data_IF_816313623833
#
_entry.id   IF_816313623833
#
_cell.length_a   1.000
_cell.length_b   1.000
_cell.length_c   1.000
_cell.angle_alpha   90.00
_cell.angle_beta   90.00
_cell.angle_gamma   90.00
#
_symmetry.space_group_name_H-M   'P 1'
#
loop_
_entity.id
_entity.type
_entity.pdbx_description
1 polymer ?
#
# COMPACT_ATOMS: atom_id res chain seq x y z
N UNK A 1 -11.45 -10.43 14.70
CA UNK A 1 -11.57 -9.92 13.50
C UNK A 1 -10.15 -8.93 13.26
N UNK A 2 -10.00 -8.88 12.06
CA UNK A 2 -8.88 -8.22 11.12
C UNK A 2 -9.40 -6.80 10.21
N UNK A 3 -8.63 -5.99 10.87
CA UNK A 3 -8.58 -4.38 10.26
C UNK A 3 -7.77 -4.39 9.28
N UNK A 4 -7.85 -3.66 8.30
CA UNK A 4 -6.43 -3.07 6.98
C UNK A 4 -6.54 -1.35 7.33
N UNK A 5 -5.38 -0.91 7.53
CA UNK A 5 -5.02 0.53 7.90
C UNK A 5 -4.70 1.18 6.58
N UNK A 6 -4.91 1.98 6.11
CA UNK A 6 -4.50 2.35 4.94
C UNK A 6 -4.50 4.31 5.20
N UNK A 7 -3.43 5.04 4.49
CA UNK A 7 -3.40 6.74 4.09
C UNK A 7 -2.96 6.86 2.82
N UNK A 8 -4.30 7.53 2.36
CA UNK A 8 -4.10 8.65 0.89
C UNK A 8 -4.16 10.08 0.66
N UNK A 9 -3.52 10.14 -0.13
CA UNK A 9 -4.18 11.51 -0.49
C UNK A 9 -4.13 11.78 -1.78
N UNK A 10 -5.00 11.83 -3.41
CA UNK A 10 -5.67 12.39 -4.33
C UNK A 10 -5.59 10.60 -4.66
N UNK A 11 -6.49 9.73 -3.73
CA UNK A 11 -6.74 8.54 -4.34
C UNK A 11 -7.89 7.85 -4.57
N UNK A 12 -8.85 8.83 -4.90
CA UNK A 12 -10.28 8.37 -5.13
C UNK A 12 -10.31 7.06 -6.08
N UNK A 13 -9.57 7.78 -7.73
CA UNK A 13 -9.59 7.06 -8.51
C UNK A 13 -9.52 5.52 -8.23
N UNK A 14 -8.82 5.17 -7.08
CA UNK A 14 -8.19 3.67 -7.09
C UNK A 14 -9.20 3.60 -5.60
N UNK A 15 -9.67 4.26 -5.08
CA UNK A 15 -9.97 3.91 -3.79
C UNK A 15 -10.93 3.16 -3.56
N UNK A 16 -12.06 2.66 -4.62
CA UNK A 16 -12.95 1.95 -4.77
C UNK A 16 -12.82 0.55 -5.37
N UNK A 17 -11.69 0.49 -5.98
CA UNK A 17 -11.32 -1.13 -6.33
C UNK A 17 -10.30 -2.07 -5.32
N UNK A 18 -9.57 -0.70 -4.58
CA UNK A 18 -9.22 -1.42 -3.86
C UNK A 18 -9.58 -1.69 -2.49
N UNK A 19 -10.70 -1.03 -1.65
CA UNK A 19 -11.64 -1.39 -0.78
C UNK A 19 -12.22 -2.29 -1.42
N UNK A 20 -12.94 -2.85 -2.58
CA UNK A 20 -13.62 -4.06 -2.79
C UNK A 20 -13.03 -5.45 -2.52
N UNK A 21 -11.55 -5.15 -3.13
CA UNK A 21 -10.66 -5.77 -3.32
C UNK A 21 -10.30 -6.66 -1.69
N UNK A 22 -10.22 -5.83 -0.86
CA UNK A 22 -9.45 -6.20 0.44
C UNK A 22 -10.96 -6.65 1.28
N UNK A 23 -12.12 -5.82 1.02
CA UNK A 23 -13.67 -6.40 1.64
C UNK A 23 -13.69 -7.96 1.01
N UNK A 24 -13.78 -8.09 0.14
CA UNK A 24 -13.84 -10.03 -0.57
C UNK A 24 -12.43 -10.51 0.15
N UNK A 25 -11.56 -10.36 0.54
CA UNK A 25 -10.56 -11.17 1.11
C UNK A 25 -10.69 -11.25 2.42
N UNK A 26 -12.26 -10.90 3.22
CA UNK A 26 -12.64 -10.92 3.86
C UNK A 26 -12.13 -10.07 5.38
N UNK A 27 -11.46 -8.90 5.24
CA UNK A 27 -11.36 -8.00 6.01
C UNK A 27 -12.50 -7.21 6.28
N UNK A 28 -11.87 -7.16 7.72
CA UNK A 28 -13.78 -6.87 8.31
C UNK A 28 -14.08 -5.37 8.96
N UNK A 29 -13.24 -4.97 8.05
CA UNK A 29 -12.75 -3.15 8.29
C UNK A 29 -12.09 -2.41 7.66
N UNK A 30 -12.42 -1.52 6.53
CA UNK A 30 -10.87 -0.93 6.40
C UNK A 30 -11.08 0.35 6.96
N UNK A 31 -9.85 0.98 7.47
CA UNK A 31 -9.61 2.59 8.30
C UNK A 31 -8.89 3.31 7.12
N UNK A 32 -9.39 4.46 6.35
CA UNK A 32 -8.65 4.87 5.99
C UNK A 32 -8.40 6.70 6.52
N UNK A 33 -7.18 6.77 6.56
CA UNK A 33 -6.57 7.87 6.95
C UNK A 33 -6.30 9.09 5.87
N UNK A 34 -7.52 10.23 6.13
CA UNK A 34 -7.81 11.06 4.51
C UNK A 34 -6.43 11.89 5.11
N UNK A 35 -5.21 12.11 4.29
CA UNK A 35 -4.64 12.78 3.92
C UNK A 35 -4.12 13.72 3.13
N UNK A 36 -6.07 14.06 2.16
CA UNK A 36 -5.71 15.13 1.40
C UNK A 36 -5.61 16.80 2.12
N UNK A 37 -5.18 17.82 1.07
CA UNK A 37 -5.22 19.22 1.50
C UNK A 37 -6.87 19.59 1.21
N UNK A 38 -7.06 20.67 2.00
CA UNK A 38 -8.37 21.51 1.67
C UNK A 38 -8.76 21.64 -0.09
N UNK A 39 -9.77 21.77 -0.32
CA UNK A 39 -10.03 22.02 -1.57
C UNK A 39 -9.50 20.40 -2.51
N UNK A 40 -8.69 18.96 -2.49
CA UNK A 40 -8.60 18.33 -2.65
C UNK A 40 -10.06 17.30 -2.38
N UNK A 41 -9.69 16.16 -3.20
CA UNK A 41 -10.71 15.04 -3.10
C UNK A 41 -11.00 14.91 -2.06
N UNK A 42 -12.36 13.87 -1.48
CA UNK A 42 -12.91 13.10 -0.45
C UNK A 42 -12.79 12.01 -0.94
N UNK A 43 -12.60 11.26 0.32
CA UNK A 43 -12.70 9.44 -0.30
C UNK A 43 -14.47 9.35 0.53
N UNK A 44 -15.19 10.01 1.20
CA UNK A 44 -16.63 9.82 1.09
C UNK A 44 -17.21 10.36 -0.62
N UNK A 45 -16.94 10.64 -1.52
CA UNK A 45 -17.26 10.90 -3.02
C UNK A 45 -17.19 9.71 -3.27
N UNK A 46 -16.81 8.73 -3.10
CA UNK A 46 -16.48 7.78 -3.52
C UNK A 46 -16.59 6.36 -2.88
N UNK A 47 -16.49 6.59 -1.49
CA UNK A 47 -16.92 5.14 -0.97
C UNK A 47 -18.10 5.46 0.14
N UNK A 48 -19.31 6.15 0.23
CA UNK A 48 -20.29 6.53 0.70
C UNK A 48 -21.23 5.46 1.15
N UNK A 49 -21.23 4.55 0.32
CA UNK A 49 -21.94 3.10 0.89
C UNK A 49 -21.23 2.60 1.56
N UNK A 50 -19.98 2.18 1.35
CA UNK A 50 -18.83 1.38 2.31
C UNK A 50 -18.90 2.09 3.76
N UNK A 51 -19.13 3.13 3.66
CA UNK A 51 -19.41 4.25 5.32
C UNK A 51 -20.36 3.81 5.66
N UNK A 52 -21.40 4.27 5.11
CA UNK A 52 -22.67 3.97 5.76
C UNK A 52 -23.25 2.57 6.41
N UNK A 53 -22.39 1.45 5.32
CA UNK A 53 -22.99 -0.08 5.68
C UNK A 53 -21.67 0.15 7.46
N UNK A 54 -21.07 0.69 7.63
CA UNK A 54 -19.70 0.92 8.57
C UNK A 54 -18.55 -0.10 8.42
N UNK A 55 -18.42 -0.81 6.56
CA UNK A 55 -17.05 -1.33 6.43
C UNK A 55 -16.13 -0.59 6.13
N UNK A 56 -16.43 0.57 6.07
CA UNK A 56 -15.39 2.06 5.68
C UNK A 56 -14.73 3.05 6.96
N UNK A 57 -13.95 3.10 7.24
CA UNK A 57 -14.04 4.26 8.50
C UNK A 57 -13.19 5.57 8.00
N UNK A 58 -13.47 6.52 7.69
CA UNK A 58 -12.60 7.99 7.17
C UNK A 58 -12.10 8.74 8.68
N UNK A 59 -10.72 8.60 8.97
CA UNK A 59 -9.95 9.23 9.96
C UNK A 59 -9.36 10.31 9.74
N UNK A 60 -9.16 11.65 10.08
CA UNK A 60 -8.52 12.97 9.34
C UNK A 60 -7.68 13.00 9.75
N UNK A 61 -6.66 13.14 8.67
CA UNK A 61 -5.55 13.73 8.82
C UNK A 61 -5.35 14.36 7.52
N UNK A 62 -6.07 15.69 7.10
CA UNK A 62 -5.88 16.43 6.71
C UNK A 62 -4.93 17.75 6.68
N UNK A 63 -4.08 17.93 5.43
CA UNK A 63 -3.30 18.72 5.50
C UNK A 63 -1.73 18.52 6.84
N UNK A 64 -1.66 17.17 7.02
CA UNK A 64 -0.99 17.16 7.75
C UNK A 64 0.52 16.56 7.01
N UNK A 65 1.51 17.24 6.74
CA UNK A 65 2.86 16.94 5.70
C UNK A 65 3.65 15.53 6.56
N UNK A 66 3.95 14.30 5.65
CA UNK A 66 4.80 13.32 6.22
C UNK A 66 3.90 12.35 6.88
N UNK A 67 2.37 12.75 7.25
CA UNK A 67 1.36 12.21 8.41
C UNK A 67 2.07 10.44 8.24
N UNK A 68 2.28 9.53 7.37
CA UNK A 68 2.07 8.09 7.57
C UNK A 68 2.31 7.80 8.93
N UNK A 69 3.27 8.20 9.58
CA UNK A 69 4.16 7.26 10.58
C UNK A 69 2.99 7.34 11.89
N UNK A 70 2.70 8.52 11.82
CA UNK A 70 1.78 8.99 13.00
C UNK A 70 1.02 8.45 13.01
N UNK A 71 -0.13 8.83 11.84
CA UNK A 71 -1.39 7.93 11.28
C UNK A 71 -1.49 6.79 11.52
N UNK A 72 -0.11 5.60 10.63
CA UNK A 72 0.08 4.47 11.17
C UNK A 72 -0.16 4.01 12.78
N UNK A 73 1.22 5.13 13.91
CA UNK A 73 1.20 5.14 14.94
C UNK A 73 0.00 4.93 15.82
N UNK A 74 -1.06 6.11 15.49
CA UNK A 74 -2.18 6.36 16.00
C UNK A 74 -2.99 5.56 16.00
N UNK A 75 -3.44 5.28 14.66
CA UNK A 75 -4.51 3.99 14.52
C UNK A 75 -3.88 2.70 15.07
N UNK A 76 -2.73 2.24 14.92
CA UNK A 76 -2.55 1.26 16.19
C UNK A 76 -2.58 1.41 17.29
N UNK A 77 -2.23 2.36 17.95
CA UNK A 77 -2.46 2.46 19.61
C UNK A 77 -4.64 2.56 19.57
N UNK A 78 -4.97 3.06 18.79
CA UNK A 78 -6.68 2.91 18.98
C UNK A 78 -7.67 2.34 18.94
N UNK A 79 -6.83 1.17 17.58
CA UNK A 79 -7.76 -0.17 17.20
C UNK A 79 -7.01 -1.31 17.58
N UNK A 80 -5.94 -1.28 18.39
CA UNK A 80 -5.30 -2.70 18.79
C UNK A 80 -5.82 -3.41 19.78
N UNK A 81 -6.89 -2.91 20.32
CA UNK A 81 -8.02 -3.87 21.12
C UNK A 81 -9.22 -4.13 20.86
N UNK A 82 -9.44 -3.52 19.49
CA UNK A 82 -10.98 -4.28 18.84
C UNK A 82 -10.58 -5.41 18.21
N UNK A 83 -9.10 -5.28 17.35
CA UNK A 83 -9.04 -5.92 16.21
C UNK A 83 -7.81 -7.45 16.62
N UNK A 84 -7.80 -8.39 16.60
CA UNK A 84 -6.85 -9.50 16.80
C UNK A 84 -5.77 -8.56 15.85
N UNK A 85 -5.75 -8.46 14.33
CA UNK A 85 -4.52 -8.29 13.91
C UNK A 85 -5.11 -7.10 12.89
N UNK A 86 -3.84 -6.12 12.35
CA UNK A 86 -4.07 -5.15 11.73
C UNK A 86 -2.94 -4.74 10.53
N UNK A 87 -3.39 -5.05 9.37
CA UNK A 87 -2.87 -5.12 8.16
C UNK A 87 -2.60 -2.98 7.47
N UNK A 88 -1.33 -3.09 7.22
CA UNK A 88 -0.92 -1.68 6.98
C UNK A 88 0.04 -1.42 5.69
N UNK A 89 -1.15 -1.17 4.80
CA UNK A 89 -0.64 -1.23 3.08
C UNK A 89 -1.20 0.49 2.50
N UNK A 90 -0.42 0.88 1.17
CA UNK A 90 -0.70 1.89 0.51
C UNK A 90 -1.92 1.24 -0.64
N UNK A 91 -2.39 2.37 -0.78
CA UNK A 91 -3.37 2.00 -1.76
C UNK A 91 -3.14 1.86 -3.28
N UNK A 92 -1.56 1.74 -3.22
CA UNK A 92 -1.30 0.65 -4.60
C UNK A 92 -0.31 -0.47 -4.39
N UNK A 93 -1.27 -1.36 -3.05
CA UNK A 93 -0.82 -2.60 -2.38
C UNK A 93 -1.87 -3.80 -2.17
N UNK A 94 -1.81 -4.30 -3.24
CA UNK A 94 -3.20 -5.25 -3.62
C UNK A 94 -2.80 -6.91 -2.93
N UNK A 95 -3.16 -7.01 -1.65
CA UNK A 95 -2.91 -8.30 -0.95
C UNK A 95 -3.28 -9.61 -2.00
N UNK A 96 -2.88 -10.83 -2.37
CA UNK A 96 -2.86 -11.70 -3.05
C UNK A 96 -2.25 -12.54 -2.12
N UNK A 97 -3.41 -13.58 -2.14
CA UNK A 97 -3.05 -14.79 -1.43
C UNK A 97 -3.31 -15.93 -2.96
N UNK A 98 -2.37 -16.78 -2.50
CA UNK A 98 -1.84 -18.04 -3.03
C UNK A 98 -3.20 -18.66 -3.83
N UNK A 99 -3.62 -19.15 -5.37
CA UNK A 99 -4.90 -19.19 -5.09
C UNK A 99 -5.49 -20.91 -5.31
N UNK A 100 -4.18 -21.64 -4.66
CA UNK A 100 -4.47 -22.59 -4.11
C UNK A 100 -5.04 -22.85 -2.89
N UNK A 101 -4.70 -21.97 -2.28
CA UNK A 101 -4.80 -21.29 -0.61
C UNK A 101 -6.50 -21.08 -0.86
N UNK A 102 -7.66 -21.00 0.92
CA UNK A 102 -8.53 -20.37 0.49
C UNK A 102 -8.44 -18.39 0.12
N UNK A 103 -8.77 -17.67 -0.19
CA UNK A 103 -8.98 -16.48 -0.67
C UNK A 103 -9.24 -15.91 0.91
N UNK A 104 -9.18 -16.07 1.96
CA UNK A 104 -9.84 -15.21 3.12
C UNK A 104 -8.47 -15.27 4.19
N UNK A 105 -8.89 -13.88 4.60
CA UNK A 105 -7.33 -13.40 5.34
C UNK A 105 -7.27 -13.95 6.77
N UNK A 106 -8.56 -14.40 7.28
CA UNK A 106 -8.73 -14.98 8.37
C UNK A 106 -8.20 -16.34 8.39
N UNK A 107 -8.35 -17.35 7.08
CA UNK A 107 -7.59 -18.09 6.81
C UNK A 107 -5.80 -18.30 7.33
N UNK A 108 -5.52 -16.61 6.00
CA UNK A 108 -4.58 -16.66 6.20
C UNK A 108 -3.71 -16.81 7.59
N UNK A 109 -4.36 -15.73 8.15
CA UNK A 109 -3.86 -15.36 9.99
C UNK A 109 -4.00 -16.24 10.29
N UNK A 110 -5.03 -17.25 10.45
CA UNK A 110 -5.34 -18.76 11.49
C UNK A 110 -3.69 -19.50 11.10
N UNK A 111 -2.76 -19.34 10.35
CA UNK A 111 -1.47 -20.12 9.92
C UNK A 111 -0.71 -19.82 10.92
N UNK A 112 -1.13 -18.91 11.64
CA UNK A 112 0.19 -17.95 12.89
C UNK A 112 -0.86 -18.08 13.97
N UNK A 113 0.21 -18.87 15.11
CA UNK A 113 0.16 -18.89 16.59
C UNK A 113 0.08 -17.61 17.35
N UNK A 114 0.11 -17.86 18.85
CA UNK A 114 0.31 -16.70 19.95
C UNK A 114 1.73 -16.36 19.29
N UNK A 115 2.43 -16.84 19.10
CA UNK A 115 3.73 -16.54 19.33
C UNK A 115 4.49 -15.46 18.29
N UNK A 116 3.30 -15.72 17.17
CA UNK A 116 3.40 -14.20 15.66
C UNK A 116 3.14 -12.69 16.31
N UNK A 117 3.76 -12.18 16.24
CA UNK A 117 3.25 -11.08 16.46
C UNK A 117 3.55 -9.60 15.43
N UNK A 118 3.97 -10.01 14.50
CA UNK A 118 4.12 -9.47 12.87
C UNK A 118 4.74 -10.60 11.85
N UNK A 119 3.13 -10.28 11.05
CA UNK A 119 3.81 -11.11 9.75
C UNK A 119 4.27 -10.31 8.53
N UNK A 120 4.81 -10.79 8.40
CA UNK A 120 5.60 -9.55 7.30
C UNK A 120 4.88 -10.29 5.78
N UNK A 121 4.53 -9.60 4.86
CA UNK A 121 3.69 -9.57 3.67
C UNK A 121 4.55 -8.90 2.35
N UNK A 122 5.52 -10.29 1.79
CA UNK A 122 6.54 -9.75 0.25
C UNK A 122 5.93 -8.36 -0.39
N UNK A 123 6.41 -7.81 -1.12
CA UNK A 123 6.00 -6.74 -2.63
C UNK A 123 6.47 -7.64 -3.29
N UNK A 124 5.23 -7.74 -4.52
CA UNK A 124 6.10 -7.76 -5.86
C UNK A 124 5.96 -7.06 -6.93
N UNK A 125 6.75 -6.11 -7.21
CA UNK A 125 6.37 -5.32 -7.55
C UNK A 125 5.73 -5.81 -9.68
N UNK A 126 4.84 -4.48 -9.52
CA UNK A 126 4.13 -4.94 -11.42
C UNK A 126 4.22 -3.52 -11.74
N UNK A 127 5.06 -4.04 -13.30
CA UNK A 127 5.50 -2.69 -14.43
C UNK A 127 4.12 -2.39 -14.48
N UNK A 128 4.13 -0.77 -15.90
CA UNK A 128 3.37 -0.57 -16.47
C UNK A 128 3.01 -1.30 -17.66
N UNK A 129 2.79 -2.63 -17.85
CA UNK A 129 2.54 -3.77 -18.57
C UNK A 129 2.76 -3.07 -20.51
N UNK A 130 3.54 -2.11 -20.08
CA UNK A 130 3.68 -1.49 -21.56
C UNK A 130 2.65 -0.54 -21.79
N UNK A 131 1.86 -0.27 -21.07
CA UNK A 131 0.70 0.87 -21.25
C UNK A 131 1.65 2.18 -21.06
N UNK A 132 0.77 3.08 -21.75
CA UNK A 132 1.40 4.38 -21.71
C UNK A 132 0.23 5.42 -20.82
N UNK A 133 -1.17 5.53 -21.06
CA UNK A 133 -2.44 5.51 -21.09
C UNK A 133 -2.83 4.77 -19.93
N UNK A 134 -4.14 5.31 -19.15
CA UNK A 134 -5.01 5.00 -17.97
C UNK A 134 -5.87 4.41 -19.63
N UNK A 135 -6.56 3.44 -19.46
CA UNK A 135 -6.98 3.44 -20.47
C UNK A 135 -9.20 2.52 -19.47
N UNK A 136 -8.89 2.87 -18.60
CA UNK A 136 -10.00 3.18 -17.38
C UNK A 136 -10.20 1.13 -16.99
N UNK A 137 -9.70 0.62 -17.07
CA UNK A 137 -9.99 -0.85 -16.60
C UNK A 137 -9.45 -0.96 -14.90
N UNK A 138 -9.63 -1.52 -14.30
CA UNK A 138 -9.15 -2.06 -13.13
C UNK A 138 -8.02 -2.08 -12.77
N UNK A 139 -7.18 -1.63 -12.46
CA UNK A 139 -5.69 -1.81 -12.13
C UNK A 139 -5.25 -3.08 -11.86
N UNK A 140 -5.56 -3.89 -11.41
CA UNK A 140 -5.08 -5.46 -11.55
C UNK A 140 -5.60 -6.62 -12.69
N UNK A 141 -6.26 -5.37 -13.74
CA UNK A 141 -6.18 -6.27 -14.85
C UNK A 141 -5.36 -5.29 -15.89
N UNK A 142 -5.19 -4.38 -15.93
CA UNK A 142 -4.24 -3.30 -16.56
C UNK A 142 -2.41 -4.11 -16.62
N UNK A 143 -2.22 -4.22 -15.40
CA UNK A 143 -0.65 -4.72 -15.03
C UNK A 143 -0.53 -5.83 -14.57
N UNK A 144 -0.35 -6.54 -15.39
CA UNK A 144 -0.06 -8.26 -15.12
C UNK A 144 1.41 -9.08 -15.20
N UNK A 145 2.27 -7.77 -15.64
CA UNK A 145 3.77 -7.95 -16.08
C UNK A 145 4.48 -7.37 -15.01
N UNK A 146 5.30 -8.79 -13.84
CA UNK A 146 6.19 -8.30 -13.01
C UNK A 146 7.43 -7.69 -12.72
N UNK A 147 8.33 -7.02 -12.54
CA UNK A 147 9.43 -6.40 -12.40
C UNK A 147 10.33 -7.71 -12.15
N UNK A 148 10.93 -8.68 -12.46
CA UNK A 148 11.93 -9.46 -12.66
C UNK A 148 12.66 -9.21 -11.62
N UNK A 149 13.04 -7.69 -10.46
CA UNK A 149 14.21 -7.25 -9.88
C UNK A 149 13.11 -7.79 -8.63
N UNK A 150 14.50 -8.33 -7.52
CA UNK A 150 14.12 -8.71 -6.32
C UNK A 150 13.73 -7.37 -5.99
N UNK A 151 12.60 -7.35 -5.19
CA UNK A 151 12.05 -6.28 -3.81
C UNK A 151 12.23 -7.38 -2.70
N UNK A 152 13.19 -6.77 -1.89
CA UNK A 152 13.54 -6.77 -0.42
C UNK A 152 12.35 -6.53 0.74
N UNK A 153 11.39 -5.51 0.15
CA UNK A 153 10.36 -4.56 1.18
C UNK A 153 9.18 -5.45 0.85
N UNK A 154 8.64 -4.87 1.57
CA UNK A 154 7.17 -5.96 2.20
C UNK A 154 6.52 -4.63 3.14
N UNK A 155 5.20 -5.12 3.49
CA UNK A 155 4.21 -4.60 5.02
C UNK A 155 3.84 -5.13 5.52
N UNK A 156 3.71 -5.03 6.67
CA UNK A 156 3.14 -5.55 7.95
C UNK A 156 1.52 -5.78 8.31
N UNK A 157 1.64 -7.31 8.39
CA UNK A 157 0.56 -7.48 9.47
C UNK A 157 0.70 -7.28 10.89
N UNK A 158 -0.20 -6.91 11.96
CA UNK A 158 0.75 -6.30 13.09
C UNK A 158 -0.50 -7.29 13.80
N UNK A 159 -0.14 -8.19 14.95
CA UNK A 159 -1.48 -8.73 16.08
C UNK A 159 -1.67 -7.45 17.09
N UNK A 160 -2.76 -7.38 17.37
CA UNK A 160 -3.24 -6.41 18.56
C UNK A 160 -2.46 -6.44 19.79
N UNK A 161 -3.09 -5.51 20.58
CA UNK A 161 -2.85 -5.96 21.97
C UNK A 161 -1.30 -5.28 22.37
N UNK A 162 -0.58 -5.06 21.46
CA UNK A 162 0.97 -4.40 21.88
C UNK A 162 0.84 -3.53 21.88
N UNK A 163 1.79 -3.03 23.41
CA UNK A 163 1.85 -2.11 23.94
C UNK A 163 3.06 -0.70 23.15
N UNK A 164 2.86 0.18 23.10
CA UNK A 164 4.12 0.80 23.26
C UNK A 164 4.67 0.60 21.48
N UNK A 165 3.73 0.29 20.65
CA UNK A 165 4.42 -0.45 18.83
C UNK A 165 4.65 1.55 18.42
N UNK A 166 5.42 1.24 17.56
CA UNK A 166 5.26 2.75 16.91
C UNK A 166 5.34 2.62 15.43
N UNK A 167 5.37 3.18 14.79
CA UNK A 167 5.80 2.88 13.22
C UNK A 167 6.80 4.10 12.87
N UNK A 168 8.02 3.85 13.08
CA UNK A 168 9.24 4.97 13.22
C UNK A 168 10.66 3.39 13.25
N UNK A 169 11.76 4.02 12.71
CA UNK A 169 12.14 5.31 11.97
C UNK A 169 11.44 4.32 10.17
N UNK A 170 10.38 3.27 9.80
CA UNK A 170 9.99 2.80 9.13
C UNK A 170 8.20 3.06 8.66
N UNK A 171 7.85 2.49 7.74
CA UNK A 171 6.65 3.05 7.67
C UNK A 171 6.27 1.01 7.33
N UNK A 172 6.90 0.62 6.98
CA UNK A 172 6.79 -0.90 6.67
C UNK A 172 6.79 -1.93 7.43
N UNK A 173 7.15 -1.78 8.46
CA UNK A 173 7.73 -2.85 9.98
C UNK A 173 7.70 -1.85 11.17
N UNK A 174 6.51 -2.25 11.91
CA UNK A 174 6.58 -1.18 13.41
C UNK A 174 7.54 -1.25 14.03
N UNK A 175 8.36 -0.45 14.98
CA UNK A 175 9.40 0.01 15.92
C UNK A 175 8.97 -0.48 17.39
N UNK A 176 9.23 -1.72 17.61
CA UNK A 176 9.20 -2.32 19.53
C UNK A 176 10.77 -2.74 20.25
N UNK A 177 11.03 -2.75 20.74
CA UNK A 177 11.93 -3.55 21.34
C UNK A 177 12.57 -4.68 21.13
N UNK A 178 11.26 -5.59 21.23
CA UNK A 178 11.56 -7.25 20.98
C UNK A 178 9.98 -7.37 20.50
N UNK A 179 10.21 -7.23 19.05
CA UNK A 179 8.78 -7.56 18.13
C UNK A 179 9.45 -9.87 17.67
N UNK A 180 8.04 -10.23 17.77
CA UNK A 180 8.20 -11.57 17.39
C UNK A 180 7.89 -11.72 15.58
N UNK A 181 8.26 -11.08 14.67
CA UNK A 181 8.37 -11.45 13.18
C UNK A 181 8.35 -12.90 12.67
N UNK A 182 7.54 -13.22 11.72
CA UNK A 182 7.25 -14.11 10.83
C UNK A 182 7.04 -13.64 8.80
N UNK A 183 7.68 -14.46 8.39
CA UNK A 183 7.56 -14.19 6.78
C UNK A 183 6.22 -14.93 6.71
N UNK A 184 5.82 -15.03 5.59
CA UNK A 184 4.40 -15.46 4.63
C UNK A 184 4.89 -17.12 4.42
N UNK A 185 5.82 -17.31 5.05
CA UNK A 185 6.09 -18.87 5.24
C UNK A 185 6.05 -19.70 6.15
N UNK A 186 5.56 -18.39 7.66
CA UNK A 186 5.44 -19.01 8.68
C UNK A 186 6.94 -19.00 9.28
N UNK A 187 7.97 -18.75 9.36
CA UNK A 187 9.21 -18.80 9.40
C UNK A 187 9.61 -17.57 10.20
N UNK A 188 10.32 -17.80 11.60
CA UNK A 188 10.84 -16.23 12.21
C UNK A 188 11.62 -15.95 11.30
N UNK A 189 11.93 -14.50 11.48
CA UNK A 189 12.31 -13.89 10.79
C UNK A 189 12.82 -12.43 11.82
N UNK A 190 14.27 -12.12 11.70
CA UNK A 190 14.64 -10.44 12.41
C UNK A 190 14.00 -9.74 11.98
N UNK A 191 13.19 -8.62 12.85
CA UNK A 191 12.94 -7.85 12.83
C UNK A 191 13.50 -6.54 11.90
N UNK A 192 13.64 -6.55 11.14
CA UNK A 192 14.01 -6.30 9.51
C UNK A 192 12.96 -6.15 8.56
N UNK A 193 13.86 -5.20 7.92
CA UNK A 193 12.87 -4.14 6.50
C UNK A 193 12.77 -5.47 5.55
N UNK A 194 14.22 -6.56 5.49
CA UNK A 194 14.06 -7.38 4.79
C UNK A 194 13.23 -8.40 4.21
N UNK A 195 12.46 -8.98 3.73
CA UNK A 195 11.83 -10.20 3.61
C UNK A 195 12.09 -11.00 1.62
N UNK A 196 12.72 -12.27 2.23
CA UNK A 196 12.58 -12.44 0.27
C UNK A 196 11.38 -12.72 -0.07
N UNK A 197 11.07 -12.37 -1.50
CA UNK A 197 9.86 -12.84 -2.39
C UNK A 197 9.62 -14.15 -2.33
N UNK A 198 8.12 -14.19 -1.98
CA UNK A 198 7.79 -15.80 -2.04
C UNK A 198 6.51 -15.52 -2.21
N UNK A 199 5.67 -16.29 -3.42
CA UNK A 199 4.28 -16.25 -3.48
C UNK A 199 4.01 -17.24 -3.49
N UNK A 200 4.44 -18.35 -2.27
CA UNK A 200 3.83 -19.81 -1.99
C UNK A 200 2.80 -20.04 -1.78
N UNK A 201 3.08 -18.67 -0.24
CA UNK A 201 1.50 -18.20 0.52
C UNK A 201 0.76 -17.38 0.11
N UNK A 202 1.37 -15.81 -0.18
CA UNK A 202 0.70 -14.13 -0.10
C UNK A 202 2.02 -13.45 -0.72
N UNK A 203 1.18 -12.49 -0.78
CA UNK A 203 2.32 -11.32 -1.32
C UNK A 203 1.57 -9.95 -1.49
N UNK A 204 1.98 -8.72 -1.42
CA UNK A 204 0.99 -7.82 -2.06
C UNK A 204 1.56 -7.06 -3.61
N UNK A 205 0.77 -7.23 -4.19
CA UNK A 205 0.82 -6.95 -5.79
C UNK A 205 1.18 -5.35 -5.46
N UNK A 206 2.37 -4.48 -5.73
CA UNK A 206 2.58 -3.23 -6.06
C UNK A 206 2.50 -3.05 -6.93
N UNK A 207 1.89 -1.85 -7.42
CA UNK A 207 1.90 -0.95 -8.29
C UNK A 207 1.78 0.28 -8.52
N UNK A 208 3.25 0.72 -7.73
CA UNK A 208 3.85 1.68 -7.62
C UNK A 208 4.21 2.75 -8.61
N UNK A 209 3.95 2.60 -9.65
CA UNK A 209 4.07 4.01 -11.10
C UNK A 209 2.64 3.88 -11.65
N UNK A 210 2.11 2.88 -12.26
CA UNK A 210 1.20 2.14 -12.87
C UNK A 210 1.65 3.14 -14.20
N UNK A 211 0.86 3.47 -15.33
CA UNK A 211 1.10 4.23 -16.56
C UNK A 211 2.04 5.73 -16.04
N UNK A 212 3.02 5.63 -17.26
CA UNK A 212 3.77 6.83 -17.10
C UNK A 212 2.60 8.11 -17.35
N UNK A 213 1.50 8.13 -17.56
CA UNK A 213 0.49 9.15 -17.83
C UNK A 213 0.07 9.16 -16.30
N UNK A 214 -0.06 8.07 -15.33
CA UNK A 214 -0.64 8.10 -14.21
C UNK A 214 0.26 8.63 -13.01
N UNK A 215 1.32 8.14 -13.09
CA UNK A 215 2.58 8.23 -12.62
C UNK A 215 2.79 9.80 -12.43
N UNK A 216 2.85 10.46 -13.95
CA UNK A 216 3.12 11.80 -13.85
C UNK A 216 1.73 12.73 -13.53
N UNK A 217 0.44 12.66 -13.70
CA UNK A 217 -0.12 13.12 -13.35
C UNK A 217 -0.73 13.26 -11.71
N UNK A 218 -0.35 12.18 -10.64
CA UNK A 218 -0.61 11.61 -9.66
C UNK A 218 0.79 11.88 -9.08
N UNK A 219 1.46 11.30 -9.00
CA UNK A 219 2.63 11.50 -8.17
C UNK A 219 3.79 12.84 -8.71
N UNK A 220 3.74 13.40 -9.56
CA UNK A 220 4.64 14.48 -9.77
C UNK A 220 3.33 15.79 -9.21
N UNK A 221 1.83 15.63 -8.80
CA UNK A 221 1.28 16.74 -8.36
C UNK A 221 1.01 16.41 -6.57
N UNK A 222 1.78 15.69 -6.34
CA UNK A 222 1.43 15.01 -4.72
C UNK A 222 2.22 14.55 -4.25
N UNK A 223 3.29 14.28 -5.00
CA UNK A 223 4.90 14.00 -3.97
C UNK A 223 4.46 12.28 -3.37
N UNK A 224 5.88 12.50 -2.98
CA UNK A 224 5.54 11.11 -2.43
C UNK A 224 5.48 10.99 -0.66
N UNK A 225 4.94 10.35 -0.28
CA UNK A 225 5.22 10.43 1.69
C UNK A 225 6.62 10.36 2.21
N UNK A 226 7.52 9.93 1.76
CA UNK A 226 9.17 10.13 2.29
C UNK A 226 9.86 11.00 1.59
N UNK A 227 9.53 12.06 0.59
CA UNK A 227 10.34 12.88 -0.04
C UNK A 227 9.86 13.77 -0.36
N UNK A 228 10.78 15.23 -0.12
CA UNK A 228 10.57 16.63 -0.60
C UNK A 228 9.74 16.00 -1.81
N UNK A 229 9.26 17.59 -2.69
CA UNK A 229 8.91 17.63 -4.16
C UNK A 229 10.12 17.92 -5.35
N UNK A 230 10.78 18.35 -4.48
CA UNK A 230 11.96 19.02 -5.42
C UNK A 230 12.97 18.01 -5.45
N UNK A 231 12.84 16.85 -4.20
CA UNK A 231 13.73 15.55 -4.81
C UNK A 231 13.03 14.53 -5.67
N UNK A 232 11.72 14.59 -5.53
CA UNK A 232 11.10 14.16 -6.61
C UNK A 232 11.18 14.84 -8.00
N UNK A 233 10.95 15.85 -7.88
CA UNK A 233 11.06 16.01 -9.37
C UNK A 233 12.81 15.83 -9.76
N UNK A 234 13.49 16.20 -9.15
CA UNK A 234 14.62 15.33 -10.02
C UNK A 234 15.16 13.88 -10.01
N UNK A 235 14.12 12.78 -9.78
CA UNK A 235 14.44 11.92 -9.84
C UNK A 235 13.36 10.65 -10.30
N UNK A 236 12.12 12.10 -10.43
CA UNK A 236 11.03 10.71 -11.04
C UNK A 236 11.37 10.25 -12.37
N UNK A 237 11.98 10.62 -13.41
CA UNK A 237 12.25 9.54 -14.51
C UNK A 237 12.66 8.53 -14.42
N UNK A 238 13.76 8.78 -13.37
CA UNK A 238 14.53 7.40 -13.26
C UNK A 238 14.03 6.39 -12.43
N UNK A 239 13.15 6.97 -11.43
CA UNK A 239 12.64 5.97 -10.80
C UNK A 239 11.65 5.32 -11.38
N UNK A 240 10.64 6.18 -12.42
CA UNK A 240 9.57 5.32 -12.95
C UNK A 240 10.72 3.83 -14.16
N UNK A 241 11.81 4.32 -14.51
CA UNK A 241 12.78 3.41 -15.37
C UNK A 241 13.13 2.17 -14.88
N UNK A 242 13.62 2.28 -13.44
CA UNK A 242 14.04 1.18 -12.72
C UNK A 242 12.92 0.39 -12.25
N UNK A 243 11.34 0.40 -12.45
CA UNK A 243 10.67 -0.23 -12.40
C UNK A 243 10.04 -0.71 -13.79
N UNK A 244 9.81 0.02 -15.09
CA UNK A 244 9.42 -0.17 -16.41
C UNK A 244 10.42 -0.12 -17.45
N UNK A 245 10.39 -0.51 -18.61
CA UNK A 245 10.91 -0.80 -19.70
C UNK A 245 11.07 0.64 -20.27
N UNK A 246 12.34 0.75 -20.35
CA UNK A 246 12.43 1.91 -21.39
C UNK A 246 12.29 1.89 -22.34
N UNK A 247 11.19 2.79 -23.02
CA UNK A 247 10.79 3.01 -24.98
C UNK A 247 11.20 4.25 -24.77
N UNK A 248 11.11 4.76 -26.30
CA UNK A 248 11.16 5.66 -27.10
C UNK A 248 9.87 6.78 -26.95
N UNK A 249 8.67 5.98 -26.83
CA UNK A 249 7.34 6.22 -26.47
C UNK A 249 6.93 7.18 -25.08
N UNK A 250 7.39 6.60 -24.24
CA UNK A 250 7.61 7.10 -22.50
C UNK A 250 8.21 7.64 -22.70
N UNK A 251 9.77 8.09 -23.12
CA UNK A 251 11.09 9.38 -23.58
C UNK A 251 10.11 10.42 -23.88
N UNK A 252 9.40 10.52 -24.69
CA UNK A 252 8.61 11.60 -25.75
C UNK A 252 7.54 12.05 -24.95
N UNK A 253 7.12 11.04 -23.87
CA UNK A 253 5.83 11.32 -23.30
C UNK A 253 5.97 11.91 -22.41
N UNK A 254 7.10 11.99 -21.43
CA UNK A 254 8.07 12.69 -20.57
C UNK A 254 8.16 14.10 -21.00
N UNK A 255 9.04 13.98 -21.95
CA UNK A 255 9.79 15.33 -22.41
C UNK A 255 8.42 16.26 -23.10
N UNK A 256 7.75 16.23 -23.53
CA UNK A 256 6.12 16.41 -23.50
C UNK A 256 5.89 17.03 -22.34
N UNK A 257 5.03 16.53 -21.49
CA UNK A 257 4.95 16.47 -19.94
C UNK A 257 5.47 17.76 -19.15
N UNK A 258 6.82 17.65 -19.42
CA UNK A 258 7.65 18.20 -18.81
C UNK A 258 7.86 19.95 -19.70
N UNK A 259 7.67 20.13 -21.31
CA UNK A 259 7.79 21.44 -21.73
C UNK A 259 6.05 22.03 -21.44
N UNK A 260 5.18 21.13 -20.59
CA UNK A 260 3.88 21.87 -20.76
C UNK A 260 3.79 22.36 -19.02
N UNK A 261 4.94 21.63 -18.14
CA UNK A 261 4.43 21.76 -16.56
C UNK A 261 5.77 22.24 -16.24
N UNK A 262 6.97 22.61 -16.66
CA UNK A 262 8.02 22.94 -16.15
C UNK A 262 8.26 24.43 -16.45
#
# INVERSE_FOLDING_TARGET
MIALIAIGRMENEYAREWVEHHLCLGFDRIIICDNNHDGEERFEDVLQDYIDEGRVEIVGYRNIEKAQRSAYTDCYARYRKQYEWLAFFDFDEFLCINPELPQDVHALMQRYDSSCQVMMVPWLTYTDSGLIHNDGRPVRERFTEINEKESIAGKAIVRGGIKGLRYRPSVHIPGHPVLRCYNSLEQPMPQKRHTQINTDVCWLAHYTTKTIEEYLSNKARKGTAGRSMQKFKDTYKDYFFTVNKRTPEKEAFIEKWRMENE
#
